data_IF_305878249229
#
_entry.id   IF_305878249229
#
_cell.length_a   1.000
_cell.length_b   1.000
_cell.length_c   1.000
_cell.angle_alpha   90.00
_cell.angle_beta   90.00
_cell.angle_gamma   90.00
#
_symmetry.space_group_name_H-M   'P 1'
#
loop_
_entity.id
_entity.type
_entity.pdbx_description
1 polymer ?
#
# COMPACT_ATOMS: atom_id res chain seq x y z
N UNK A 1 15.94 10.44 18.14
CA UNK A 1 15.40 9.20 19.16
C UNK A 1 16.59 8.96 19.46
N UNK A 2 16.81 8.10 20.35
CA UNK A 2 17.93 7.16 20.89
C UNK A 2 17.71 5.86 20.54
N UNK A 3 18.69 4.97 20.45
CA UNK A 3 18.77 3.72 19.60
C UNK A 3 17.75 2.67 19.98
N UNK A 4 17.59 2.62 21.35
CA UNK A 4 16.45 2.03 22.35
C UNK A 4 15.03 2.05 21.97
N UNK A 5 15.03 3.61 21.36
CA UNK A 5 13.76 4.55 21.08
C UNK A 5 13.42 3.51 20.03
N UNK A 6 14.63 3.50 18.73
CA UNK A 6 14.18 3.55 17.26
C UNK A 6 14.33 1.53 17.39
N UNK A 7 14.56 1.24 17.81
CA UNK A 7 14.50 -0.58 18.57
C UNK A 7 13.21 -0.70 18.34
N UNK A 8 12.53 0.17 19.79
CA UNK A 8 11.25 -0.48 20.12
C UNK A 8 10.08 -0.18 18.82
N UNK A 9 10.80 1.18 17.89
CA UNK A 9 9.92 1.69 16.69
C UNK A 9 9.76 0.31 15.90
N UNK A 10 10.82 -0.23 15.36
CA UNK A 10 11.08 -1.31 14.01
C UNK A 10 10.49 -2.18 14.55
N UNK A 11 9.75 -2.56 16.07
CA UNK A 11 9.79 -3.47 16.17
C UNK A 11 7.90 -3.84 15.97
N UNK A 12 7.33 -2.22 16.43
CA UNK A 12 5.95 -1.96 16.52
C UNK A 12 5.48 -1.84 14.54
N UNK A 13 6.73 -1.30 13.95
CA UNK A 13 6.47 -1.14 12.54
C UNK A 13 6.65 -2.39 11.71
N UNK A 14 7.37 -3.33 12.33
CA UNK A 14 7.64 -4.36 11.63
C UNK A 14 6.26 -5.34 11.61
N UNK A 15 5.77 -5.64 13.08
CA UNK A 15 4.59 -6.15 13.72
C UNK A 15 3.40 -5.73 13.00
N UNK A 16 2.92 -3.97 12.90
CA UNK A 16 2.15 -3.51 11.85
C UNK A 16 2.11 -3.43 10.29
N UNK A 17 3.17 -3.72 9.67
CA UNK A 17 3.21 -4.41 8.09
C UNK A 17 3.21 -5.25 7.93
N UNK A 18 3.51 -6.64 9.04
CA UNK A 18 3.12 -7.60 8.51
C UNK A 18 1.67 -8.01 8.71
N UNK A 19 0.84 -7.37 9.65
CA UNK A 19 -0.54 -7.59 9.75
C UNK A 19 -1.23 -6.91 8.45
N UNK A 20 -0.94 -5.70 7.92
CA UNK A 20 -1.37 -5.57 6.89
C UNK A 20 -0.93 -6.21 5.38
N UNK A 21 0.08 -6.73 5.37
CA UNK A 21 0.54 -7.29 4.67
C UNK A 21 -0.66 -8.98 4.39
N UNK A 22 -0.71 -9.51 5.14
CA UNK A 22 -1.73 -10.82 5.69
C UNK A 22 -2.67 -10.15 5.13
N UNK A 23 -3.43 -9.32 5.98
CA UNK A 23 -4.41 -8.70 5.13
C UNK A 23 -4.99 -8.29 3.13
N UNK A 24 -4.13 -7.85 3.10
CA UNK A 24 -3.96 -7.56 1.74
C UNK A 24 -4.29 -8.47 0.80
N UNK A 25 -2.96 -9.50 1.62
CA UNK A 25 -2.63 -11.02 0.67
C UNK A 25 -4.45 -11.68 0.78
N UNK A 26 -4.60 -11.66 1.66
CA UNK A 26 -6.17 -12.60 1.52
C UNK A 26 -6.58 -11.76 0.90
N UNK A 27 -7.02 -10.75 1.20
CA UNK A 27 -8.30 -10.19 -0.08
C UNK A 27 -7.85 -10.08 -1.16
N UNK A 28 -6.95 -9.86 -1.61
CA UNK A 28 -6.60 -10.71 -2.66
C UNK A 28 -7.16 -12.15 -3.38
N UNK A 29 -6.77 -12.86 -2.34
CA UNK A 29 -7.38 -14.49 -2.98
C UNK A 29 -8.67 -14.65 -2.94
N UNK A 30 -9.13 -13.65 -1.67
CA UNK A 30 -10.53 -14.22 -1.55
C UNK A 30 -11.67 -13.82 -2.74
N UNK A 31 -11.22 -14.28 -3.89
CA UNK A 31 -11.97 -13.66 -5.24
C UNK A 31 -12.91 -14.80 -6.12
N UNK A 32 -13.78 -14.76 -6.28
CA UNK A 32 -14.67 -15.86 -6.73
C UNK A 32 -14.16 -16.73 -8.32
N UNK A 33 -13.09 -15.79 -8.66
CA UNK A 33 -12.71 -16.01 -10.22
C UNK A 33 -11.37 -15.75 -10.07
N UNK A 34 -10.01 -16.70 -9.59
CA UNK A 34 -9.07 -16.50 -9.53
C UNK A 34 -7.98 -15.49 -10.46
N UNK A 35 -8.34 -15.38 -12.14
CA UNK A 35 -7.95 -14.83 -13.23
C UNK A 35 -8.67 -12.76 -13.02
N UNK A 36 -9.49 -12.76 -12.01
CA UNK A 36 -9.77 -11.24 -12.50
C UNK A 36 -8.51 -10.71 -11.80
N UNK A 37 -8.01 -9.77 -12.19
CA UNK A 37 -6.76 -9.03 -11.76
C UNK A 37 -7.07 -7.92 -10.94
N UNK A 38 -8.13 -6.82 -12.33
CA UNK A 38 -8.75 -5.91 -11.73
C UNK A 38 -9.37 -6.17 -10.11
N UNK A 39 -10.21 -6.79 -10.14
CA UNK A 39 -10.84 -7.37 -8.60
C UNK A 39 -9.77 -7.40 -7.58
N UNK A 40 -9.01 -8.31 -7.85
CA UNK A 40 -7.85 -8.60 -6.85
C UNK A 40 -7.26 -7.30 -6.01
N UNK A 41 -6.41 -6.59 -7.53
CA UNK A 41 -6.45 -4.62 -6.93
C UNK A 41 -7.25 -4.59 -6.64
N UNK A 42 -8.33 -3.96 -6.84
CA UNK A 42 -9.17 -3.41 -5.81
C UNK A 42 -9.91 -4.19 -4.55
N UNK A 43 -9.71 -5.38 -4.25
CA UNK A 43 -9.29 -5.55 -2.91
C UNK A 43 -8.77 -5.64 -2.22
N UNK A 44 -7.55 -5.76 -2.95
CA UNK A 44 -5.87 -5.71 -1.68
C UNK A 44 -6.15 -4.11 -1.27
N UNK A 45 -6.24 -3.09 -2.84
CA UNK A 45 -6.22 -1.75 -2.20
C UNK A 45 -7.05 -1.44 -0.96
N UNK A 46 -8.61 -2.30 -1.11
CA UNK A 46 -9.85 -1.74 -0.40
C UNK A 46 -9.70 -2.31 1.29
N UNK A 47 -8.37 -3.53 1.07
CA UNK A 47 -8.10 -3.85 2.34
C UNK A 47 -7.16 -3.26 3.02
N UNK A 48 -6.24 -2.79 2.29
CA UNK A 48 -5.13 -1.66 2.85
C UNK A 48 -5.54 0.02 3.49
N UNK A 49 -6.61 0.47 2.46
CA UNK A 49 -7.18 1.58 3.12
C UNK A 49 -8.34 1.08 4.11
N UNK A 50 -8.92 0.16 4.27
CA UNK A 50 -9.82 -0.24 5.31
C UNK A 50 -9.01 -0.13 6.53
N UNK A 51 -7.99 -1.20 6.63
CA UNK A 51 -6.75 -1.09 7.74
C UNK A 51 -6.57 0.31 8.35
N UNK A 52 -6.25 1.00 7.42
CA UNK A 52 -5.47 2.28 7.70
C UNK A 52 -6.88 3.48 8.62
N UNK A 53 -7.92 2.91 8.03
CA UNK A 53 -9.12 3.62 8.97
C UNK A 53 -9.60 2.91 10.22
N UNK A 54 -9.21 1.40 10.34
CA UNK A 54 -9.78 1.03 11.25
C UNK A 54 -8.46 0.93 12.58
N UNK A 55 -7.38 1.37 12.02
CA UNK A 55 -6.57 1.12 13.23
C UNK A 55 -5.56 3.01 12.69
N UNK A 56 -6.19 4.14 13.01
CA UNK A 56 -6.08 5.13 12.20
C UNK A 56 -4.35 5.48 13.25
N UNK A 57 -4.43 5.04 14.47
CA UNK A 57 -2.66 5.47 14.94
C UNK A 57 -1.88 4.63 14.85
N UNK A 58 -1.79 3.39 14.63
CA UNK A 58 -0.81 2.36 13.97
C UNK A 58 -0.50 3.05 12.44
N UNK A 59 -1.54 3.11 11.43
CA UNK A 59 -1.34 3.49 10.40
C UNK A 59 -0.71 4.94 10.21
N UNK A 60 -1.42 6.07 11.48
CA UNK A 60 -0.35 7.38 11.22
C UNK A 60 1.00 6.94 11.75
N UNK A 61 1.26 6.06 12.89
CA UNK A 61 2.95 5.84 13.44
C UNK A 61 3.69 5.12 12.07
N UNK A 62 3.11 4.26 11.60
CA UNK A 62 3.86 3.89 10.25
C UNK A 62 4.01 4.31 8.68
N UNK A 63 3.12 5.07 8.28
CA UNK A 63 3.06 5.93 7.11
C UNK A 63 3.58 7.34 7.34
N UNK A 64 3.29 8.12 8.35
CA UNK A 64 3.78 9.30 8.55
C UNK A 64 4.45 9.67 9.81
N UNK A 65 5.06 8.69 10.98
CA UNK A 65 5.94 9.19 11.79
C UNK A 65 7.30 8.46 11.52
N UNK A 66 7.15 7.48 10.96
CA UNK A 66 8.32 6.88 10.29
C UNK A 66 8.95 7.43 9.48
N UNK A 67 8.72 8.57 9.04
CA UNK A 67 9.50 8.89 8.01
C UNK A 67 10.25 10.59 8.86
N UNK A 68 10.19 10.43 10.27
CA UNK A 68 11.06 10.95 11.09
C UNK A 68 11.80 10.57 12.59
N UNK A 69 11.52 9.15 12.32
CA UNK A 69 11.62 7.95 13.37
C UNK A 69 13.44 7.54 13.12
N UNK A 70 14.42 8.06 12.83
CA UNK A 70 15.70 7.77 12.63
C UNK A 70 15.86 7.00 11.26
N UNK A 71 17.10 6.94 11.23
CA UNK A 71 18.07 6.06 9.36
C UNK A 71 17.12 4.71 9.46
N UNK A 72 17.28 4.14 10.28
CA UNK A 72 17.11 2.68 10.14
C UNK A 72 15.32 2.33 9.89
N UNK A 73 14.88 2.89 10.94
CA UNK A 73 12.88 3.17 10.16
C UNK A 73 13.00 3.37 8.97
N UNK A 74 13.24 4.63 8.34
CA UNK A 74 13.30 5.38 7.14
C UNK A 74 13.58 4.36 6.44
N UNK A 75 14.98 3.37 5.92
CA UNK A 75 15.55 2.21 5.40
C UNK A 75 13.99 1.24 5.39
N UNK A 76 13.79 0.81 6.92
CA UNK A 76 12.49 -0.37 6.90
C UNK A 76 11.38 0.08 5.88
N UNK A 77 11.02 1.16 6.34
CA UNK A 77 9.88 1.74 5.30
C UNK A 77 9.81 1.81 4.14
N UNK A 78 10.99 2.29 3.12
CA UNK A 78 11.51 2.31 1.96
C UNK A 78 11.50 0.93 1.42
N UNK A 79 11.70 0.36 2.07
CA UNK A 79 11.69 -1.43 1.72
C UNK A 79 10.24 -1.94 1.46
N UNK A 80 9.32 -1.44 2.79
CA UNK A 80 8.07 -1.71 2.80
C UNK A 80 7.17 -1.09 1.23
N UNK A 81 7.48 0.53 0.96
CA UNK A 81 6.92 0.65 -0.22
C UNK A 81 7.29 0.00 -1.36
N UNK A 82 8.54 -0.71 -1.65
CA UNK A 82 9.37 -1.14 -2.78
C UNK A 82 8.37 -2.38 -2.74
N UNK A 83 8.07 -3.20 -1.70
CA UNK A 83 7.61 -4.58 -1.47
C UNK A 83 5.72 -4.00 -2.44
N UNK A 84 5.31 -3.13 -1.65
CA UNK A 84 4.28 -2.37 -2.30
C UNK A 84 4.26 -1.97 -3.66
N UNK A 85 5.13 -1.34 -4.12
CA UNK A 85 5.48 -1.32 -5.83
C UNK A 85 5.64 -2.86 -6.28
N UNK A 86 6.10 -4.06 -5.83
CA UNK A 86 6.66 -5.32 -6.67
C UNK A 86 4.89 -5.96 -6.20
N UNK A 87 3.93 -5.82 -5.71
CA UNK A 87 2.71 -6.47 -5.58
C UNK A 87 2.23 -5.85 -6.50
N UNK A 88 1.99 -4.52 -7.27
CA UNK A 88 1.40 -3.67 -8.12
C UNK A 88 1.88 -4.45 -9.47
N UNK A 89 3.35 -4.50 -9.69
CA UNK A 89 4.05 -4.98 -10.48
C UNK A 89 3.79 -6.03 -10.74
N UNK A 90 3.64 -7.16 -10.03
CA UNK A 90 3.01 -8.76 -10.15
C UNK A 90 2.13 -8.86 -10.82
N UNK A 91 0.71 -7.76 -10.69
CA UNK A 91 -0.70 -7.58 -11.25
C UNK A 91 -0.46 -7.40 -12.76
N UNK A 92 0.83 -6.07 -12.80
CA UNK A 92 1.22 -5.53 -14.45
C UNK A 92 1.94 -6.63 -15.27
N UNK A 93 2.66 -7.45 -14.74
CA UNK A 93 2.96 -8.26 -15.28
C UNK A 93 2.25 -9.25 -15.89
N UNK A 94 1.34 -9.68 -14.70
CA UNK A 94 0.32 -10.64 -15.47
C UNK A 94 -0.51 -9.98 -16.39
N UNK A 95 -0.82 -9.18 -16.07
CA UNK A 95 -1.23 -8.24 -17.52
C UNK A 95 -1.14 -7.97 -19.27
N UNK A 96 0.17 -7.49 -18.80
CA UNK A 96 1.13 -6.41 -19.77
C UNK A 96 2.21 -7.81 -20.55
N UNK A 97 3.06 -8.56 -19.25
CA UNK A 97 4.23 -9.10 -19.73
C UNK A 97 5.05 -7.82 -18.99
N UNK A 98 6.15 -8.43 -19.86
CA UNK A 98 7.70 -7.53 -19.50
C UNK A 98 7.79 -5.98 -20.21
N UNK A 99 6.83 -6.00 -21.40
CA UNK A 99 6.76 -5.02 -22.01
C UNK A 99 6.32 -3.08 -21.24
N UNK A 100 6.02 -3.43 -20.01
CA UNK A 100 5.58 -2.19 -19.31
C UNK A 100 7.06 -2.13 -18.56
N UNK A 101 7.13 -0.38 -18.38
CA UNK A 101 8.25 -0.15 -17.40
C UNK A 101 8.00 -0.53 -15.62
N UNK A 102 8.64 -0.97 -14.73
CA UNK A 102 8.68 -1.16 -13.53
C UNK A 102 8.50 0.14 -12.78
N UNK A 103 8.88 1.38 -13.88
CA UNK A 103 8.58 2.61 -12.96
C UNK A 103 7.34 2.92 -12.75
N UNK A 104 6.53 2.39 -13.60
CA UNK A 104 5.15 2.80 -13.16
C UNK A 104 4.56 2.20 -12.18
N UNK A 105 4.73 0.69 -11.85
CA UNK A 105 4.30 0.38 -10.39
C UNK A 105 4.77 0.97 -9.07
N UNK A 106 6.26 1.12 -9.42
CA UNK A 106 6.93 2.30 -8.04
C UNK A 106 6.06 3.68 -7.88
N UNK A 107 5.99 4.65 -9.41
CA UNK A 107 4.85 6.11 -9.16
C UNK A 107 3.58 5.68 -8.73
N UNK A 108 2.64 4.42 -9.12
CA UNK A 108 1.26 4.18 -8.66
C UNK A 108 1.59 3.84 -6.95
N UNK A 109 2.28 3.35 -6.55
CA UNK A 109 2.87 2.72 -5.09
C UNK A 109 3.14 4.20 -4.28
N UNK A 110 3.80 4.90 -4.63
CA UNK A 110 4.23 6.38 -4.58
C UNK A 110 3.20 7.04 -4.71
N UNK A 111 2.42 7.19 -5.32
CA UNK A 111 0.73 8.37 -5.43
C UNK A 111 0.00 8.01 -4.64
N UNK A 112 -0.37 6.16 -4.41
CA UNK A 112 -1.41 5.93 -3.29
C UNK A 112 -0.35 5.96 -1.94
N UNK A 113 0.89 5.60 -1.51
CA UNK A 113 1.32 6.01 -0.27
C UNK A 113 1.31 7.59 -0.33
N UNK A 114 1.58 8.36 -0.72
CA UNK A 114 1.70 9.78 -0.66
C UNK A 114 -0.16 10.36 -0.27
N UNK A 115 -1.55 10.07 -1.23
CA UNK A 115 -2.17 10.07 -0.70
C UNK A 115 -3.19 9.33 0.68
N UNK A 116 -2.39 8.34 0.82
CA UNK A 116 -2.60 8.53 2.42
C UNK A 116 -2.05 8.77 3.18
N UNK A 117 -1.07 9.03 3.02
CA UNK A 117 0.02 9.98 3.80
C UNK A 117 -0.64 11.47 4.45
N UNK A 118 -1.10 12.06 3.19
CA UNK A 118 -2.03 13.14 3.47
C UNK A 118 -3.00 13.27 4.54
N UNK A 119 -3.74 12.21 3.96
CA UNK A 119 -5.42 12.28 5.12
C UNK A 119 -4.79 11.57 6.44
N UNK A 120 -3.78 10.11 6.96
CA UNK A 120 -3.32 10.53 8.24
C UNK A 120 -2.75 11.62 8.84
N UNK A 121 -1.94 12.63 7.85
CA UNK A 121 -1.34 13.91 8.78
C UNK A 121 -2.46 14.59 9.45
N UNK A 122 -3.53 15.06 8.55
CA UNK A 122 -4.59 15.84 8.53
C UNK A 122 -5.55 15.25 9.39
N UNK A 123 -5.63 14.00 10.02
CA UNK A 123 -6.45 13.03 11.00
C UNK A 123 -7.84 12.72 10.14
N UNK A 124 -7.46 12.45 9.21
CA UNK A 124 -8.88 11.87 8.14
C UNK A 124 -8.66 10.50 8.03
N UNK A 125 -8.52 9.58 8.93
CA UNK A 125 -8.25 8.01 8.64
C UNK A 125 -9.75 7.60 8.09
N UNK A 126 -10.55 8.30 8.81
CA UNK A 126 -12.13 7.57 8.07
C UNK A 126 -12.58 7.99 6.67
N UNK A 127 -11.54 8.68 6.15
CA UNK A 127 -11.99 9.07 4.32
C UNK A 127 -11.66 8.38 3.65
N UNK A 128 -10.21 7.25 4.54
CA UNK A 128 -9.78 6.31 3.66
C UNK A 128 -10.17 5.68 2.29
N UNK A 129 -11.17 4.85 3.15
CA UNK A 129 -11.84 3.58 2.22
C UNK A 129 -12.57 4.62 0.83
N UNK A 130 -12.74 5.56 1.28
CA UNK A 130 -13.87 6.25 0.39
C UNK A 130 -13.07 6.38 -0.70
N UNK A 131 -11.51 6.64 -0.55
CA UNK A 131 -10.62 7.02 -1.79
C UNK A 131 -10.64 5.53 -2.42
N UNK A 132 -11.02 4.46 -2.72
CA UNK A 132 -10.49 3.45 -3.44
C UNK A 132 -11.07 3.50 -5.01
N UNK A 133 -12.02 3.99 -5.39
CA UNK A 133 -12.14 4.13 -6.86
C UNK A 133 -11.33 5.56 -7.30
N UNK A 134 -11.26 6.54 -6.79
CA UNK A 134 -10.58 7.28 -7.23
C UNK A 134 -8.92 6.77 -7.54
N UNK A 135 -8.36 6.01 -6.53
CA UNK A 135 -7.41 5.23 -6.92
C UNK A 135 -7.02 3.90 -7.83
N UNK A 136 -8.31 3.69 -8.06
CA UNK A 136 -8.04 2.46 -9.13
C UNK A 136 -8.29 3.25 -10.23
N UNK A 137 -8.58 4.47 -10.72
CA UNK A 137 -9.46 5.31 -11.39
C UNK A 137 -7.50 6.30 -12.07
N UNK A 138 -6.87 6.37 -11.02
CA UNK A 138 -5.69 7.42 -11.11
C UNK A 138 -4.58 6.34 -12.08
N UNK A 139 -5.15 5.51 -12.60
CA UNK A 139 -3.66 4.84 -13.47
C UNK A 139 -3.69 2.88 -12.86
N UNK A 140 -4.00 2.58 -11.78
CA UNK A 140 -3.98 1.32 -11.13
C UNK A 140 -5.09 0.28 -11.53
N UNK A 141 -5.99 0.92 -11.93
CA UNK A 141 -6.99 -0.02 -12.92
C UNK A 141 -6.61 -0.53 -14.32
N UNK A 142 -6.27 0.81 -15.30
CA UNK A 142 -5.70 1.03 -16.39
C UNK A 142 -4.58 -0.06 -16.22
N UNK A 143 -4.00 -0.01 -15.34
CA UNK A 143 -2.04 -0.77 -15.06
C UNK A 143 -2.37 -2.04 -15.00
N UNK A 144 -3.33 -2.56 -14.35
CA UNK A 144 -3.61 -4.30 -14.00
C UNK A 144 -4.81 -4.97 -15.44
N UNK A 145 -5.65 -3.91 -15.63
CA UNK A 145 -6.59 -4.69 -16.84
C UNK A 145 -6.24 -3.80 -18.10
N UNK A 146 -5.88 -5.11 -19.43
CA UNK A 146 -5.47 -4.33 -20.60
C UNK A 146 -6.67 -3.86 -21.32
N UNK A 147 -7.92 -4.25 -20.54
CA UNK A 147 -9.24 -3.81 -21.61
C UNK A 147 -10.12 -2.83 -20.22
N UNK A 148 -9.60 -2.16 -19.73
CA UNK A 148 -9.94 -0.88 -19.11
C UNK A 148 -9.86 0.30 -20.11
N UNK A 149 -11.41 0.83 -20.21
CA UNK A 149 -11.24 1.73 -21.03
C UNK A 149 -12.51 2.86 -20.63
#
# INVERSE_FOLDING_TARGET
MSEHGEDRFLQAFDAAVERVRVAVRAACHNTPAPSDRLERARRGLGAFLRWCAEEPTLARKCIVESLTAGPRVRERRDAAVREFARMIDHLRAEARGDAAPALVSEAIAGGICSAVYTRLARGEAAQLPQLLDELMDSGLGQLVDPNAR
#
